data_IF_236991198059
#
_entry.id   IF_236991198059
#
_cell.length_a   1.000
_cell.length_b   1.000
_cell.length_c   1.000
_cell.angle_alpha   90.00
_cell.angle_beta   90.00
_cell.angle_gamma   90.00
#
_symmetry.space_group_name_H-M   'P 1'
#
loop_
_entity.id
_entity.type
_entity.pdbx_description
1 polymer ?
#
# COMPACT_ATOMS: atom_id res chain seq x y z
N UNK A 1 -3.37 21.46 -2.46
CA UNK A 1 -2.74 20.88 -1.18
C UNK A 1 -3.20 21.30 0.26
N UNK A 2 -2.36 20.91 1.29
CA UNK A 2 -3.05 20.92 2.69
C UNK A 2 -2.63 22.50 2.77
N UNK A 3 -3.27 23.82 2.78
CA UNK A 3 -2.89 24.64 4.04
C UNK A 3 -2.41 24.50 5.54
N UNK A 4 -1.15 24.83 5.92
CA UNK A 4 -1.02 23.91 6.91
C UNK A 4 -1.01 25.50 8.48
N UNK A 5 -1.17 26.43 7.62
CA UNK A 5 -1.28 27.37 8.73
C UNK A 5 -3.05 27.73 8.85
N UNK A 6 -4.06 27.47 8.11
CA UNK A 6 -5.24 27.82 8.46
C UNK A 6 -5.96 25.80 8.55
N UNK A 7 -5.21 24.92 8.57
CA UNK A 7 -4.91 23.69 8.92
C UNK A 7 -4.72 23.52 10.76
N UNK A 8 -3.79 24.45 11.16
CA UNK A 8 -3.58 24.59 12.93
C UNK A 8 -4.43 25.26 13.26
N UNK A 9 -4.96 26.52 12.57
CA UNK A 9 -5.91 27.45 13.11
C UNK A 9 -7.57 26.95 13.01
N UNK A 10 -8.13 25.94 12.43
CA UNK A 10 -8.79 24.91 12.48
C UNK A 10 -9.05 23.73 12.96
N UNK A 11 -7.76 23.03 13.37
CA UNK A 11 -8.21 22.10 14.43
C UNK A 11 -8.31 20.59 12.99
N UNK A 12 -8.31 21.06 12.00
CA UNK A 12 -8.71 19.72 10.74
C UNK A 12 -7.92 19.94 9.69
N UNK A 13 -8.17 19.42 9.09
CA UNK A 13 -7.28 19.82 7.66
C UNK A 13 -8.26 21.24 6.32
N UNK A 14 -8.00 21.86 6.46
CA UNK A 14 -8.03 22.62 5.39
C UNK A 14 -7.48 22.32 4.36
N UNK A 15 -7.60 22.43 2.71
CA UNK A 15 -6.90 22.57 1.80
C UNK A 15 -6.88 24.21 1.00
N UNK A 16 -6.05 24.50 0.24
CA UNK A 16 -5.50 25.20 -0.39
C UNK A 16 -6.17 25.43 -1.65
N UNK A 17 -7.56 25.86 -1.81
CA UNK A 17 -8.06 25.60 -3.21
C UNK A 17 -7.46 26.68 -3.93
N UNK A 18 -6.22 27.62 -3.85
CA UNK A 18 -5.41 28.44 -5.19
C UNK A 18 -4.59 27.91 -5.71
N UNK A 19 -4.80 25.99 -4.94
CA UNK A 19 -3.27 25.42 -5.76
C UNK A 19 -3.57 24.86 -6.35
N UNK A 20 -4.60 23.84 -6.94
CA UNK A 20 -5.03 22.24 -7.40
C UNK A 20 -3.53 22.22 -8.12
N UNK A 21 -3.69 21.06 -8.45
CA UNK A 21 -2.85 20.26 -8.77
C UNK A 21 -1.50 20.33 -9.14
N UNK A 22 -0.76 21.71 -7.98
CA UNK A 22 0.59 22.38 -8.00
C UNK A 22 1.35 21.15 -7.24
N UNK A 23 0.80 20.36 -6.70
CA UNK A 23 1.63 19.18 -5.91
C UNK A 23 1.54 17.60 -6.51
N UNK A 24 3.03 17.04 -6.87
CA UNK A 24 2.93 15.70 -7.23
C UNK A 24 3.51 14.80 -6.09
N UNK A 25 3.25 13.69 -5.93
CA UNK A 25 3.76 12.90 -4.77
C UNK A 25 4.98 12.27 -5.75
N UNK A 26 6.05 11.71 -5.18
CA UNK A 26 7.45 11.14 -5.92
C UNK A 26 6.28 10.05 -6.74
N UNK A 27 7.51 10.07 -7.32
CA UNK A 27 7.48 8.46 -8.43
C UNK A 27 6.95 7.10 -7.73
N UNK A 28 5.85 6.61 -8.41
CA UNK A 28 5.29 5.49 -7.78
C UNK A 28 6.56 4.52 -8.02
N UNK A 29 6.76 3.60 -7.02
CA UNK A 29 7.73 2.45 -8.03
C UNK A 29 7.29 0.71 -7.09
N UNK A 30 6.41 -0.19 -7.56
CA UNK A 30 6.26 -1.56 -6.70
C UNK A 30 6.89 -2.62 -7.32
N UNK A 31 7.93 -3.80 -7.38
CA UNK A 31 8.15 -4.79 -8.01
C UNK A 31 7.32 -6.05 -6.92
N UNK A 32 6.69 -6.86 -7.54
CA UNK A 32 5.83 -7.87 -6.47
C UNK A 32 6.13 -9.50 -7.91
N UNK A 33 6.58 -10.10 -6.69
CA UNK A 33 6.99 -11.45 -7.26
C UNK A 33 5.54 -12.98 -6.91
N UNK A 34 5.65 -13.65 -7.96
CA UNK A 34 4.50 -14.92 -7.04
C UNK A 34 4.94 -15.86 -7.46
N UNK A 35 5.13 -17.20 -6.89
CA UNK A 35 5.13 -18.37 -7.14
C UNK A 35 4.00 -19.47 -6.95
N UNK A 36 3.59 -20.11 -7.97
CA UNK A 36 2.15 -20.84 -8.07
C UNK A 36 2.85 -22.34 -8.04
N UNK A 37 2.37 -23.50 -7.37
CA UNK A 37 2.48 -24.69 -7.75
C UNK A 37 1.49 -25.41 -7.22
N UNK A 38 1.00 -26.07 -8.49
CA UNK A 38 -0.22 -27.24 -8.02
C UNK A 38 -0.11 -28.64 -7.98
N UNK A 39 -0.01 -29.48 -6.78
CA UNK A 39 -0.42 -31.10 -7.03
C UNK A 39 -1.88 -31.63 -7.09
N UNK A 40 -2.10 -32.10 -8.41
CA UNK A 40 -3.11 -33.12 -8.63
C UNK A 40 -2.76 -34.49 -8.14
N UNK A 41 -3.89 -35.35 -7.26
CA UNK A 41 -3.63 -36.07 -7.31
C UNK A 41 -4.26 -37.45 -8.41
N UNK A 42 -3.14 -38.54 -8.65
CA UNK A 42 -4.22 -39.04 -9.92
C UNK A 42 -4.91 -40.26 -9.33
N UNK A 43 -4.92 -40.91 -8.06
CA UNK A 43 -5.73 -41.69 -7.60
C UNK A 43 -7.12 -41.02 -6.55
N UNK A 44 -7.01 -39.79 -5.72
CA UNK A 44 -7.81 -38.93 -5.08
C UNK A 44 -8.69 -38.14 -6.15
N UNK A 45 -10.06 -37.84 -6.25
CA UNK A 45 -10.34 -36.44 -6.60
C UNK A 45 -9.85 -35.07 -5.37
N UNK A 46 -8.69 -35.14 -5.04
CA UNK A 46 -8.03 -34.10 -4.75
C UNK A 46 -6.91 -33.05 -5.04
N UNK A 47 -7.02 -32.14 -4.96
CA UNK A 47 -6.13 -30.93 -5.37
C UNK A 47 -5.27 -29.96 -4.13
N UNK A 48 -3.92 -30.00 -4.50
CA UNK A 48 -3.17 -29.08 -3.10
C UNK A 48 -2.35 -27.62 -4.32
N UNK A 49 -3.05 -26.45 -3.59
CA UNK A 49 -2.51 -25.49 -4.21
C UNK A 49 -1.30 -24.87 -3.66
N UNK A 50 -0.01 -24.30 -3.99
CA UNK A 50 0.43 -23.52 -3.00
C UNK A 50 0.69 -22.25 -3.65
N UNK A 51 0.26 -21.32 -2.82
CA UNK A 51 1.21 -19.81 -3.46
C UNK A 51 2.15 -18.83 -2.51
N UNK A 52 2.88 -18.14 -2.93
CA UNK A 52 4.09 -17.62 -1.95
C UNK A 52 4.14 -16.34 -3.22
N UNK A 53 3.45 -15.10 -2.51
CA UNK A 53 3.23 -13.61 -2.97
C UNK A 53 4.67 -12.79 -2.25
N UNK A 54 5.68 -12.69 -2.91
CA UNK A 54 6.45 -11.61 -2.44
C UNK A 54 5.87 -10.20 -3.11
N UNK A 55 5.05 -9.19 -2.05
CA UNK A 55 5.16 -7.87 -2.41
C UNK A 55 6.16 -7.17 -2.25
N UNK A 56 6.11 -6.27 -2.55
CA UNK A 56 7.23 -5.03 -3.01
C UNK A 56 8.67 -5.35 -2.82
N UNK A 57 9.26 -6.77 -3.42
CA UNK A 57 10.42 -7.01 -3.14
C UNK A 57 11.78 -6.09 -3.56
N UNK A 58 11.60 -4.92 -3.46
CA UNK A 58 12.50 -3.39 -3.71
C UNK A 58 12.26 -2.46 -2.54
N UNK A 59 11.48 -3.33 -1.54
CA UNK A 59 11.09 -2.56 -0.41
C UNK A 59 11.01 -0.77 -0.13
N UNK A 60 10.20 -0.31 -2.03
CA UNK A 60 10.18 0.85 -2.14
C UNK A 60 9.14 1.66 -1.24
N UNK A 61 9.55 3.12 -0.81
CA UNK A 61 8.93 3.57 0.23
C UNK A 61 7.70 4.29 -0.33
N UNK A 62 6.57 4.01 -1.09
CA UNK A 62 5.68 4.45 -2.02
C UNK A 62 4.57 5.60 -1.12
N UNK A 63 4.24 6.86 -1.13
CA UNK A 63 2.84 7.57 -0.20
C UNK A 63 1.92 7.29 -0.52
N UNK A 64 1.28 6.08 0.36
CA UNK A 64 -0.54 6.62 0.34
C UNK A 64 -0.92 7.45 0.57
N UNK A 65 -0.92 8.19 1.22
CA UNK A 65 -1.33 9.74 1.55
C UNK A 65 -0.99 10.60 2.24
N UNK A 66 -0.87 11.94 1.45
CA UNK A 66 -0.37 13.02 2.20
C UNK A 66 -1.35 14.15 3.08
N UNK A 67 -1.19 13.74 4.82
CA UNK A 67 -2.51 14.34 5.17
C UNK A 67 -2.09 15.21 6.40
N UNK A 68 -2.99 16.22 6.99
CA UNK A 68 -2.66 17.17 8.38
C UNK A 68 -2.93 16.25 9.59
N UNK A 69 -1.79 16.24 10.05
CA UNK A 69 -2.32 15.56 11.87
C UNK A 69 -2.03 16.48 12.61
N UNK A 70 -3.51 16.41 13.21
CA UNK A 70 -3.78 17.16 14.34
C UNK A 70 -3.13 17.54 15.44
N UNK A 71 -2.77 16.08 16.05
CA UNK A 71 -1.80 15.88 17.21
C UNK A 71 -0.47 16.21 16.98
N UNK A 72 0.60 15.92 15.61
CA UNK A 72 1.72 16.81 15.34
C UNK A 72 1.34 18.11 14.70
N UNK A 73 0.52 18.63 14.99
CA UNK A 73 0.21 20.32 13.79
C UNK A 73 1.07 20.24 13.00
N UNK A 74 1.62 19.40 11.39
CA UNK A 74 2.27 19.24 10.22
C UNK A 74 1.47 18.55 9.51
N UNK A 75 1.96 18.45 8.40
CA UNK A 75 1.88 17.23 7.01
C UNK A 75 2.55 16.17 7.08
N UNK A 76 1.54 14.88 7.45
CA UNK A 76 2.53 14.02 7.33
C UNK A 76 2.13 13.18 6.25
N UNK A 77 3.45 12.66 5.70
CA UNK A 77 2.92 11.20 4.98
C UNK A 77 2.45 9.67 5.29
N UNK A 78 1.65 9.10 5.22
CA UNK A 78 1.75 7.31 5.39
C UNK A 78 2.22 6.75 3.80
N UNK A 79 2.56 6.20 4.05
CA UNK A 79 3.76 4.92 3.22
C UNK A 79 2.61 3.69 2.72
N UNK A 80 2.72 2.95 2.16
CA UNK A 80 2.18 1.83 1.31
C UNK A 80 2.81 0.68 2.35
N UNK A 81 2.32 -0.57 2.53
CA UNK A 81 3.38 -1.99 2.73
C UNK A 81 4.50 -1.86 1.78
N UNK A 82 5.31 -2.44 2.96
CA UNK A 82 6.64 -2.25 2.42
C UNK A 82 7.08 -3.58 2.23
N UNK A 83 7.65 -4.22 1.91
CA UNK A 83 8.27 -5.51 1.65
C UNK A 83 7.16 -6.51 2.41
N UNK A 84 6.50 -7.28 1.96
CA UNK A 84 5.19 -8.47 2.80
C UNK A 84 5.30 -9.69 1.85
N UNK A 85 5.64 -10.83 2.45
CA UNK A 85 5.27 -12.20 1.74
C UNK A 85 4.00 -12.45 2.35
N UNK A 86 2.88 -13.52 1.63
CA UNK A 86 1.60 -13.68 1.62
C UNK A 86 1.52 -15.39 1.19
N UNK A 87 1.47 -16.25 1.67
CA UNK A 87 1.44 -17.66 1.67
C UNK A 87 0.10 -17.92 2.02
N UNK A 88 -0.38 -18.54 0.68
CA UNK A 88 -1.69 -19.15 0.47
C UNK A 88 -1.73 -20.80 0.35
N UNK A 89 -2.06 -21.75 1.34
CA UNK A 89 -2.32 -23.16 0.81
C UNK A 89 -3.54 -23.45 0.77
N UNK A 90 -4.15 -23.97 -0.20
CA UNK A 90 -5.64 -24.60 -0.91
C UNK A 90 -5.58 -26.24 -0.87
N UNK A 91 -6.79 -26.64 -0.40
CA UNK A 91 -7.14 -28.20 -0.94
C UNK A 91 -8.35 -28.01 -1.72
N UNK A 92 -8.65 -28.39 -2.52
CA UNK A 92 -9.76 -28.62 -3.64
C UNK A 92 -10.13 -30.12 -3.41
N UNK A 93 -11.38 -30.82 -3.44
CA UNK A 93 -11.80 -32.10 -3.40
C UNK A 93 -13.07 -32.06 -4.67
#
# INVERSE_FOLDING_TARGET
PVDLQASKLAGREILDETKYFTQRNTDYFRFDIKFGFRLNSNKRKISHTFYLDLQNVTNNKNIFQTRYNEEKQNIGQTYQIGFFPDVLYRIQF
#
